data_IF_057076838982
#
_entry.id   IF_057076838982
#
_cell.length_a   1.000
_cell.length_b   1.000
_cell.length_c   1.000
_cell.angle_alpha   90.00
_cell.angle_beta   90.00
_cell.angle_gamma   90.00
#
_symmetry.space_group_name_H-M   'P 1'
#
loop_
_entity.id
_entity.type
_entity.pdbx_description
1 polymer ?
#
# COMPACT_ATOMS: atom_id res chain seq x y z
N UNK A 1 57.82 21.15 -48.44
CA UNK A 1 56.25 21.59 -48.04
C UNK A 1 55.28 20.84 -47.22
N UNK A 2 55.26 21.34 -45.66
CA UNK A 2 54.95 20.88 -45.09
C UNK A 2 53.44 21.01 -44.74
N UNK A 3 52.46 20.07 -44.83
CA UNK A 3 51.14 20.57 -44.61
C UNK A 3 50.77 20.35 -43.15
N UNK A 4 50.54 21.06 -42.64
CA UNK A 4 49.59 21.58 -41.10
C UNK A 4 48.31 21.05 -40.86
N UNK A 5 47.98 20.04 -40.80
CA UNK A 5 46.33 19.65 -40.57
C UNK A 5 46.10 20.52 -39.19
N UNK A 6 45.23 21.08 -39.71
CA UNK A 6 44.33 21.91 -37.95
C UNK A 6 43.40 21.29 -37.78
N UNK A 7 43.69 20.49 -36.77
CA UNK A 7 42.55 19.63 -35.98
C UNK A 7 41.34 20.58 -34.79
N UNK A 8 40.30 21.05 -35.63
CA UNK A 8 39.17 21.78 -34.74
C UNK A 8 38.26 20.89 -34.24
N UNK A 9 38.74 20.76 -32.43
CA UNK A 9 37.99 20.10 -31.84
C UNK A 9 36.33 21.20 -31.15
N UNK A 10 35.39 20.37 -32.15
CA UNK A 10 34.29 20.95 -31.54
C UNK A 10 34.04 20.68 -30.51
N UNK A 11 34.34 21.03 -29.56
CA UNK A 11 33.66 20.93 -27.88
C UNK A 11 31.76 21.17 -27.88
N UNK A 12 31.40 20.54 -27.99
CA UNK A 12 29.65 20.37 -28.07
C UNK A 12 29.24 20.74 -26.27
N UNK A 13 29.33 21.58 -25.61
CA UNK A 13 28.36 21.52 -24.32
C UNK A 13 26.76 21.66 -24.37
N UNK A 14 26.85 20.77 -24.31
CA UNK A 14 25.41 19.79 -23.65
C UNK A 14 24.98 21.16 -22.61
N UNK A 15 24.20 22.67 -23.10
CA UNK A 15 23.58 23.16 -22.52
C UNK A 15 22.19 22.24 -21.31
N UNK A 16 22.11 21.13 -20.67
CA UNK A 16 21.28 20.65 -19.77
C UNK A 16 20.25 22.19 -19.36
N UNK A 17 19.67 22.54 -20.37
CA UNK A 17 18.57 23.81 -19.89
C UNK A 17 17.48 22.50 -19.32
N UNK A 18 17.74 23.30 -17.41
CA UNK A 18 16.64 22.89 -16.72
C UNK A 18 15.28 22.98 -17.02
N UNK A 19 14.81 22.13 -17.66
CA UNK A 19 13.28 21.99 -17.89
C UNK A 19 12.22 22.67 -16.47
N UNK A 20 12.04 23.69 -16.42
CA UNK A 20 11.37 24.06 -15.23
C UNK A 20 10.09 23.02 -14.53
N UNK A 21 10.10 22.58 -13.42
CA UNK A 21 9.57 21.53 -12.87
C UNK A 21 8.20 21.68 -13.02
N UNK A 22 7.84 21.06 -13.35
CA UNK A 22 5.70 20.62 -13.92
C UNK A 22 5.53 20.76 -12.69
N UNK A 23 4.48 21.56 -12.60
CA UNK A 23 3.59 21.84 -11.43
C UNK A 23 2.78 20.70 -11.58
N UNK A 24 2.28 19.92 -10.56
CA UNK A 24 1.70 18.74 -10.49
C UNK A 24 0.30 19.19 -10.14
N UNK A 25 -1.07 18.25 -10.53
CA UNK A 25 -2.25 18.84 -10.60
C UNK A 25 -2.62 18.77 -9.49
N UNK A 26 -3.74 19.57 -8.46
CA UNK A 26 -4.39 19.01 -7.02
C UNK A 26 -5.73 18.72 -7.72
N UNK A 27 -6.52 17.58 -6.91
CA UNK A 27 -7.57 16.91 -7.46
C UNK A 27 -8.72 18.54 -6.77
N UNK A 28 -10.11 18.61 -7.92
CA UNK A 28 -10.53 18.83 -6.98
C UNK A 28 -11.27 18.71 -6.15
N UNK A 29 -11.89 18.86 -4.77
CA UNK A 29 -12.57 18.47 -3.59
C UNK A 29 -13.89 19.40 -3.55
N UNK A 30 -15.41 18.79 -3.31
CA UNK A 30 -16.34 19.48 -3.34
C UNK A 30 -16.02 20.60 -1.93
N UNK A 31 -16.85 21.16 -1.50
CA UNK A 31 -17.27 22.24 -0.49
C UNK A 31 -17.70 21.03 1.02
N UNK A 32 -17.01 20.95 2.15
CA UNK A 32 -16.99 19.92 3.07
C UNK A 32 -17.72 20.81 3.86
N UNK A 33 -18.41 19.82 5.07
CA UNK A 33 -18.93 20.17 5.85
C UNK A 33 -17.73 20.97 6.96
N UNK A 34 -18.51 22.13 7.87
CA UNK A 34 -17.36 22.94 8.48
C UNK A 34 -16.66 21.83 9.61
N UNK A 35 -16.82 20.99 10.20
CA UNK A 35 -16.19 20.00 10.69
C UNK A 35 -15.00 19.10 10.44
N UNK A 36 -15.00 19.67 8.65
CA UNK A 36 -13.34 18.64 8.21
C UNK A 36 -12.49 20.32 7.99
N UNK A 37 -11.39 20.15 8.62
CA UNK A 37 -10.19 21.43 8.45
C UNK A 37 -9.23 21.51 7.69
N UNK A 38 -10.34 21.03 6.08
CA UNK A 38 -9.07 21.39 5.23
C UNK A 38 -8.05 22.41 5.23
N UNK A 39 -8.25 23.38 5.50
CA UNK A 39 -6.64 24.29 5.99
C UNK A 39 -5.54 23.90 6.83
N UNK A 40 -5.66 22.50 7.69
CA UNK A 40 -5.07 21.79 8.15
C UNK A 40 -4.41 20.23 7.42
N UNK A 41 -5.02 20.30 6.73
CA UNK A 41 -4.88 18.69 5.55
C UNK A 41 -3.08 18.75 5.33
N UNK A 42 -2.35 19.83 5.09
CA UNK A 42 -1.28 20.15 5.19
C UNK A 42 -0.14 18.65 5.16
N UNK A 43 1.17 18.09 5.19
CA UNK A 43 1.86 17.38 5.44
C UNK A 43 3.33 18.21 6.42
N UNK A 44 3.11 17.74 7.38
CA UNK A 44 4.25 18.61 8.59
C UNK A 44 5.26 17.42 8.57
N UNK A 45 6.20 18.85 8.62
CA UNK A 45 7.79 18.38 9.08
C UNK A 45 8.30 18.76 10.10
N UNK A 46 8.03 17.80 11.15
CA UNK A 46 8.65 18.31 12.83
C UNK A 46 10.47 18.48 12.77
N UNK A 47 10.93 17.44 11.81
CA UNK A 47 12.60 17.30 11.87
C UNK A 47 13.32 17.73 10.18
N UNK A 48 13.94 17.20 10.26
CA UNK A 48 14.41 17.05 8.59
C UNK A 48 13.59 16.69 7.51
N UNK A 49 13.54 17.02 6.18
CA UNK A 49 12.90 17.19 5.30
C UNK A 49 13.50 16.12 3.82
N UNK A 50 14.82 15.77 4.11
CA UNK A 50 15.60 15.32 3.15
C UNK A 50 15.12 14.00 2.53
N UNK A 51 14.38 13.16 3.13
CA UNK A 51 14.02 11.54 2.74
C UNK A 51 12.90 11.92 1.83
N UNK A 52 11.97 12.87 2.00
CA UNK A 52 10.92 13.73 1.45
C UNK A 52 11.79 14.07 0.09
N UNK A 53 12.53 14.84 0.12
CA UNK A 53 13.06 15.92 -1.12
C UNK A 53 13.62 15.07 -2.24
N UNK A 54 14.32 13.86 -1.22
CA UNK A 54 14.74 12.26 -2.41
C UNK A 54 13.47 11.97 -2.99
N UNK A 55 12.93 11.78 -2.26
CA UNK A 55 11.41 10.82 -2.83
C UNK A 55 11.09 12.03 -4.02
N UNK A 56 11.16 13.14 -3.74
CA UNK A 56 10.56 14.11 -4.68
C UNK A 56 11.70 14.04 -6.56
N UNK A 57 12.56 14.00 -5.57
CA UNK A 57 13.69 13.88 -6.84
C UNK A 57 13.71 12.67 -7.76
N UNK A 58 13.42 11.75 -7.13
CA UNK A 58 12.56 10.29 -7.97
C UNK A 58 11.71 11.06 -8.84
N UNK A 59 10.18 11.29 -8.54
CA UNK A 59 9.52 11.46 -9.16
C UNK A 59 10.15 12.57 -10.41
N UNK A 60 10.51 13.20 -9.85
CA UNK A 60 11.27 14.53 -10.92
C UNK A 60 11.86 13.46 -12.49
N UNK A 61 13.03 12.51 -11.71
CA UNK A 61 13.57 12.03 -12.97
C UNK A 61 12.77 10.77 -13.52
N UNK A 62 11.80 10.58 -12.95
CA UNK A 62 10.69 9.56 -13.17
C UNK A 62 9.91 10.57 -14.60
N UNK A 63 9.51 11.67 -14.33
CA UNK A 63 8.57 12.71 -15.24
C UNK A 63 9.75 13.06 -16.09
N UNK A 64 10.81 12.98 -15.96
CA UNK A 64 11.54 13.38 -17.13
C UNK A 64 12.06 12.21 -17.85
N UNK A 65 11.52 11.40 -17.21
CA UNK A 65 11.59 9.79 -18.20
C UNK A 65 13.25 9.49 -18.45
N UNK A 66 13.99 9.75 -17.34
CA UNK A 66 15.34 9.28 -17.01
C UNK A 66 15.46 8.19 -15.59
N UNK A 67 14.40 8.33 -14.94
CA UNK A 67 14.76 7.24 -13.64
C UNK A 67 13.98 5.92 -14.10
N UNK A 68 14.11 5.14 -12.54
CA UNK A 68 13.37 3.87 -13.08
C UNK A 68 11.72 4.18 -12.12
N UNK A 69 11.14 3.02 -11.90
CA UNK A 69 9.88 2.81 -11.06
C UNK A 69 10.16 3.65 -10.16
N UNK A 70 9.02 4.15 -8.95
CA UNK A 70 9.07 4.63 -7.60
C UNK A 70 8.01 3.98 -7.30
N UNK A 71 8.66 3.19 -5.83
CA UNK A 71 7.35 1.86 -4.99
C UNK A 71 7.32 2.78 -3.76
N UNK A 72 5.87 2.86 -3.91
CA UNK A 72 5.03 3.27 -2.46
C UNK A 72 4.57 2.31 -2.00
N UNK A 73 5.08 1.86 -0.46
CA UNK A 73 4.13 0.74 0.35
C UNK A 73 3.28 1.57 1.13
N UNK A 74 2.22 1.09 0.81
CA UNK A 74 1.04 1.94 2.35
C UNK A 74 0.34 0.42 2.93
N UNK A 75 0.86 0.56 4.17
CA UNK A 75 0.33 -0.21 5.45
C UNK A 75 -0.73 0.04 6.46
N UNK A 76 -1.70 -0.88 6.36
CA UNK A 76 -2.02 -0.28 7.56
C UNK A 76 -3.20 -1.55 8.04
N UNK A 77 -4.48 -0.86 8.69
CA UNK A 77 -5.55 -2.08 9.63
C UNK A 77 -6.31 -2.40 8.28
N UNK A 78 -7.67 -1.87 8.90
CA UNK A 78 -8.96 -1.84 8.57
C UNK A 78 -9.56 -0.93 7.31
N UNK A 79 -8.99 0.75 7.82
CA UNK A 79 -8.87 1.45 6.61
C UNK A 79 -8.05 1.48 5.62
N UNK A 80 -6.90 0.34 5.46
CA UNK A 80 -6.30 0.17 4.05
C UNK A 80 -7.04 -0.96 3.22
N UNK A 81 -7.17 -1.91 4.20
CA UNK A 81 -8.02 -3.01 3.56
C UNK A 81 -9.28 -2.75 3.27
N UNK A 82 -9.93 -1.69 3.76
CA UNK A 82 -11.07 -1.17 2.68
C UNK A 82 -11.35 -1.08 1.58
N UNK A 83 -10.23 -0.17 0.93
CA UNK A 83 -9.58 0.27 -0.51
C UNK A 83 -10.09 1.16 -0.97
N UNK A 84 -10.98 1.80 -0.16
CA UNK A 84 -11.38 2.91 -1.21
C UNK A 84 -10.17 4.26 -0.75
N UNK A 85 -9.67 4.21 0.77
CA UNK A 85 -8.60 5.65 1.21
C UNK A 85 -7.50 5.08 -0.09
N UNK A 86 -6.94 3.89 0.05
CA UNK A 86 -5.86 3.52 -0.34
C UNK A 86 -6.00 3.91 -1.95
N UNK A 87 -7.08 3.44 -2.91
CA UNK A 87 -7.26 2.95 -4.02
C UNK A 87 -6.90 4.13 -4.57
N UNK A 88 -7.76 4.95 -4.21
CA UNK A 88 -8.33 6.60 -4.46
C UNK A 88 -7.03 7.26 -4.42
N UNK A 89 -6.39 7.63 -3.21
CA UNK A 89 -4.71 8.05 -3.32
C UNK A 89 -3.59 7.36 -4.75
N UNK A 90 -4.13 5.71 -4.58
CA UNK A 90 -3.08 4.95 -5.52
C UNK A 90 -3.48 5.61 -7.12
N UNK A 91 -4.93 5.78 -7.63
CA UNK A 91 -5.43 6.37 -9.02
C UNK A 91 -5.19 8.13 -9.22
N UNK A 92 -5.06 8.91 -8.17
CA UNK A 92 -4.71 9.80 -8.46
C UNK A 92 -2.71 10.23 -8.47
N UNK A 93 -2.17 9.54 -7.41
CA UNK A 93 -1.25 9.30 -7.78
C UNK A 93 -0.38 8.78 -8.98
N UNK A 94 -1.15 7.60 -9.63
CA UNK A 94 -0.86 7.02 -10.81
C UNK A 94 -1.43 8.15 -12.21
N UNK A 95 -2.11 8.89 -12.29
CA UNK A 95 -3.06 9.61 -12.98
C UNK A 95 -1.90 11.10 -13.43
N UNK A 96 -1.38 11.64 -12.02
CA UNK A 96 -0.63 12.71 -12.08
C UNK A 96 -0.09 13.04 -13.76
N UNK A 97 0.55 12.75 -14.28
CA UNK A 97 1.10 12.64 -15.54
C UNK A 97 0.71 11.11 -15.94
N UNK A 98 0.82 11.23 -17.37
CA UNK A 98 1.05 9.64 -18.19
C UNK A 98 2.16 8.93 -18.10
N UNK A 99 3.74 9.59 -17.78
CA UNK A 99 4.64 9.13 -17.28
C UNK A 99 4.81 8.34 -15.88
N UNK A 100 3.53 8.75 -15.29
CA UNK A 100 3.29 7.81 -13.87
C UNK A 100 2.90 7.00 -13.59
N UNK A 101 2.26 6.28 -14.57
CA UNK A 101 1.87 4.92 -15.04
C UNK A 101 2.18 3.64 -14.54
N UNK A 102 2.47 3.33 -13.02
CA UNK A 102 3.33 1.90 -13.01
C UNK A 102 2.24 0.68 -12.98
N UNK A 103 2.54 0.18 -12.07
CA UNK A 103 2.37 -1.17 -11.36
C UNK A 103 0.86 -1.10 -10.41
N UNK A 104 0.08 -2.15 -10.36
CA UNK A 104 -1.00 -2.14 -9.75
C UNK A 104 -0.71 -2.31 -8.35
N UNK A 105 0.49 -3.16 -8.07
CA UNK A 105 0.85 -4.09 -7.02
C UNK A 105 0.00 -4.72 -6.60
N UNK A 106 -0.02 -5.15 -5.72
CA UNK A 106 -0.16 -6.65 -4.40
C UNK A 106 -1.94 -6.66 -4.70
N UNK A 107 -1.90 -8.29 -4.68
CA UNK A 107 -3.96 -8.22 -4.49
C UNK A 107 -3.87 -9.43 -3.64
N UNK A 108 -4.96 -9.74 -2.90
CA UNK A 108 -5.21 -10.78 -1.86
C UNK A 108 -6.92 -10.92 -3.02
N UNK A 109 -7.42 -11.94 -2.81
CA UNK A 109 -8.73 -12.42 -3.78
C UNK A 109 -9.28 -12.64 -1.83
N UNK A 110 -9.84 -11.52 -1.30
CA UNK A 110 -10.34 -11.43 -0.22
C UNK A 110 -11.84 -12.07 0.12
N UNK A 111 -12.08 -12.56 -1.43
CA UNK A 111 -13.54 -13.25 -1.09
C UNK A 111 -13.67 -14.62 -0.71
N UNK A 112 -11.94 -15.27 -1.05
CA UNK A 112 -11.86 -16.39 -0.68
C UNK A 112 -11.86 -16.54 0.95
N UNK A 113 -10.98 -15.48 1.49
CA UNK A 113 -10.98 -15.33 3.09
C UNK A 113 -12.00 -14.58 3.72
N UNK A 114 -13.78 -14.65 3.14
CA UNK A 114 -14.82 -14.42 3.88
C UNK A 114 -14.53 -12.67 4.29
N UNK A 115 -14.00 -12.31 3.63
CA UNK A 115 -13.22 -10.70 4.35
C UNK A 115 -13.87 -9.87 3.41
N UNK A 116 -14.29 -7.91 3.67
CA UNK A 116 -14.62 -7.24 2.70
C UNK A 116 -13.38 -6.70 1.68
N UNK A 117 -13.72 -7.20 0.43
CA UNK A 117 -13.10 -6.36 -0.33
C UNK A 117 -13.07 -5.52 -0.95
N UNK A 118 -11.74 -4.71 -1.19
CA UNK A 118 -11.50 -3.89 -2.20
C UNK A 118 -12.30 -3.65 -3.44
N UNK A 119 -12.93 -2.88 -4.09
CA UNK A 119 -13.65 -2.72 -5.01
C UNK A 119 -12.92 -2.50 -6.23
N UNK A 120 -11.74 -2.29 -6.04
CA UNK A 120 -10.80 -2.01 -7.43
C UNK A 120 -10.69 -3.13 -8.61
N UNK A 121 -10.95 -4.21 -7.95
CA UNK A 121 -10.70 -5.62 -8.84
C UNK A 121 -11.91 -6.08 -8.29
N UNK A 122 -12.31 -7.47 -9.49
CA UNK A 122 -13.51 -8.68 -9.19
C UNK A 122 -12.26 -9.38 -8.75
N UNK A 123 -13.09 -10.66 -7.98
CA UNK A 123 -12.65 -12.03 -7.92
C UNK A 123 -13.70 -13.01 -7.66
N UNK A 124 -13.39 -13.99 -8.34
CA UNK A 124 -14.21 -15.66 -8.66
C UNK A 124 -13.24 -16.07 -7.75
N UNK A 125 -14.02 -17.42 -7.22
CA UNK A 125 -13.89 -18.52 -6.66
C UNK A 125 -14.29 -19.86 -6.91
N UNK A 126 -13.75 -20.88 -7.12
CA UNK A 126 -14.03 -22.22 -7.14
C UNK A 126 -13.68 -23.34 -5.54
N UNK A 127 -14.19 -24.60 -5.11
CA UNK A 127 -13.69 -25.19 -4.51
C UNK A 127 -13.54 -24.90 -3.03
N UNK A 128 -13.01 -25.28 -2.20
CA UNK A 128 -12.82 -25.61 -0.27
C UNK A 128 -11.55 -24.53 -0.04
N UNK A 129 -11.77 -23.38 0.57
CA UNK A 129 -10.79 -22.48 1.35
C UNK A 129 -10.74 -22.47 2.48
N UNK A 130 -9.84 -22.88 3.61
CA UNK A 130 -9.98 -22.82 4.83
C UNK A 130 -9.05 -21.24 4.48
N UNK A 131 -9.06 -19.54 5.76
CA UNK A 131 -8.51 -18.84 5.86
C UNK A 131 -7.97 -18.25 6.83
N UNK A 132 -7.26 -17.49 6.94
CA UNK A 132 -6.39 -16.58 8.01
C UNK A 132 -6.01 -15.20 7.89
N UNK A 133 -6.21 -14.76 9.12
CA UNK A 133 -5.58 -13.21 8.91
C UNK A 133 -4.60 -12.94 10.07
N UNK A 134 -3.75 -12.71 10.19
CA UNK A 134 -2.31 -12.46 10.77
C UNK A 134 -2.65 -11.10 12.15
N UNK A 135 -3.56 -10.66 11.96
CA UNK A 135 -4.66 -9.96 12.82
C UNK A 135 -5.53 -10.91 14.34
N UNK A 136 -5.88 -11.91 13.83
CA UNK A 136 -6.67 -12.88 14.41
C UNK A 136 -5.99 -14.03 14.60
N UNK A 137 -6.62 -14.54 16.25
CA UNK A 137 -6.45 -15.66 16.10
C UNK A 137 -7.50 -17.17 15.37
N UNK A 138 -6.61 -17.87 14.88
CA UNK A 138 -7.14 -18.94 13.84
C UNK A 138 -6.94 -20.22 14.87
N UNK A 139 -7.83 -21.35 14.47
CA UNK A 139 -7.93 -22.60 15.39
C UNK A 139 -7.44 -23.31 14.14
N UNK A 140 -8.04 -23.47 12.57
CA UNK A 140 -7.79 -24.39 11.64
C UNK A 140 -6.95 -24.42 10.97
N UNK A 141 -6.07 -22.85 10.52
CA UNK A 141 -5.27 -23.14 10.04
C UNK A 141 -4.54 -22.20 10.41
N UNK A 142 -2.50 -22.33 11.00
CA UNK A 142 -1.93 -21.55 11.02
C UNK A 142 -0.45 -21.22 9.84
N UNK A 143 -1.00 -20.25 9.14
CA UNK A 143 -0.39 -20.01 7.62
C UNK A 143 1.19 -19.38 8.26
N UNK A 144 2.06 -19.42 7.47
CA UNK A 144 3.10 -18.74 7.23
C UNK A 144 2.69 -17.24 6.14
N UNK A 145 2.42 -16.14 7.16
CA UNK A 145 1.79 -14.82 6.69
C UNK A 145 2.92 -14.44 5.65
N UNK A 146 2.84 -13.68 4.89
CA UNK A 146 4.00 -12.31 3.94
C UNK A 146 2.95 -11.41 4.13
N UNK A 147 3.63 -10.26 3.23
CA UNK A 147 3.66 -8.83 3.27
C UNK A 147 1.55 -8.41 2.88
N UNK A 148 1.06 -9.45 2.48
CA UNK A 148 -0.28 -8.72 3.03
C UNK A 148 -1.36 -9.45 4.33
N UNK A 149 -0.39 -9.80 5.14
CA UNK A 149 -0.95 -10.36 6.67
C UNK A 149 -2.05 -11.21 6.88
N UNK A 150 -2.40 -12.12 5.35
CA UNK A 150 -3.69 -12.42 5.29
C UNK A 150 -3.42 -13.78 4.14
N UNK A 151 -3.84 -15.31 4.62
CA UNK A 151 -3.53 -16.33 3.69
C UNK A 151 -4.73 -17.04 3.54
N UNK A 152 -4.82 -17.99 2.48
CA UNK A 152 -5.70 -19.08 2.19
C UNK A 152 -5.64 -20.33 1.34
N UNK A 153 -5.63 -21.19 2.06
CA UNK A 153 -5.25 -22.66 2.05
C UNK A 153 -6.06 -23.58 0.73
N UNK A 154 -6.07 -24.33 0.62
CA UNK A 154 -6.56 -25.14 -0.46
C UNK A 154 -5.95 -26.74 -0.20
N UNK A 155 -6.96 -27.29 -0.08
CA UNK A 155 -6.61 -28.95 -0.51
C UNK A 155 -7.09 -29.58 -2.18
N UNK A 156 -8.31 -28.65 -2.21
CA UNK A 156 -8.82 -29.11 -3.35
C UNK A 156 -8.70 -29.12 -4.66
N UNK A 157 -8.20 -29.78 -5.01
CA UNK A 157 -7.39 -29.83 -6.76
C UNK A 157 -8.55 -29.48 -8.13
N UNK A 158 -9.82 -28.84 -7.35
CA UNK A 158 -10.67 -28.57 -8.34
C UNK A 158 -10.88 -27.22 -7.91
N UNK A 159 -10.12 -26.50 -6.80
CA UNK A 159 -10.29 -25.03 -6.55
C UNK A 159 -9.76 -23.92 -7.44
N UNK A 160 -10.23 -23.04 -7.90
CA UNK A 160 -9.61 -21.99 -8.61
C UNK A 160 -9.79 -20.91 -7.78
N UNK A 161 -8.95 -19.97 -8.49
CA UNK A 161 -9.12 -18.11 -8.23
C UNK A 161 -9.07 -17.48 -9.31
N UNK A 162 -10.33 -16.63 -9.58
CA UNK A 162 -10.28 -15.76 -10.94
C UNK A 162 -9.80 -14.23 -10.54
N UNK A 163 -9.07 -13.84 -10.91
CA UNK A 163 -8.66 -11.95 -10.62
C UNK A 163 -9.38 -11.40 -11.93
N UNK A 164 -10.21 -10.07 -11.95
CA UNK A 164 -9.69 -9.17 -12.83
C UNK A 164 -9.98 -7.76 -12.37
N UNK A 165 -9.21 -7.09 -13.17
CA UNK A 165 -8.92 -5.87 -12.93
C UNK A 165 -9.62 -4.65 -13.87
N UNK A 166 -10.44 -5.24 -14.97
CA UNK A 166 -11.17 -4.58 -15.77
C UNK A 166 -12.40 -4.17 -15.02
N UNK A 167 -12.82 -3.38 -14.53
CA UNK A 167 -13.68 -2.55 -13.55
C UNK A 167 -14.62 -1.36 -14.13
N UNK A 168 -13.69 -0.82 -15.10
CA UNK A 168 -13.80 0.19 -15.92
C UNK A 168 -13.29 -0.22 -17.48
N UNK A 169 -13.41 0.66 -18.53
CA UNK A 169 -12.56 0.92 -19.66
C UNK A 169 -11.27 1.28 -19.75
N UNK A 170 -11.03 1.62 -18.50
CA UNK A 170 -9.43 1.85 -18.60
C UNK A 170 -8.94 0.20 -18.85
N UNK A 171 -7.88 0.75 -19.21
CA UNK A 171 -6.62 -0.53 -19.72
C UNK A 171 -5.18 -0.11 -18.85
N UNK A 172 -5.44 0.25 -17.72
CA UNK A 172 -4.27 1.22 -17.00
C UNK A 172 -3.82 -0.03 -16.30
N UNK A 173 -4.53 -1.31 -16.15
CA UNK A 173 -4.26 -2.10 -15.17
C UNK A 173 -4.15 -3.69 -15.91
N UNK A 174 -4.00 -3.58 -17.25
CA UNK A 174 -3.33 -5.01 -18.12
C UNK A 174 -1.92 -5.44 -17.69
N UNK A 175 -1.63 -6.37 -17.90
CA UNK A 175 -0.64 -7.11 -17.35
C UNK A 175 -0.18 -8.17 -18.64
N UNK A 176 0.92 -8.82 -18.36
CA UNK A 176 1.53 -9.90 -19.28
C UNK A 176 2.60 -10.52 -18.38
N UNK A 177 2.72 -10.65 -17.35
CA UNK A 177 3.07 -11.27 -16.39
C UNK A 177 2.29 -11.23 -14.86
N UNK A 178 2.50 -12.63 -13.96
CA UNK A 178 1.91 -12.67 -12.80
C UNK A 178 2.25 -13.87 -11.85
N UNK A 179 2.68 -13.08 -10.33
CA UNK A 179 3.27 -13.55 -9.57
C UNK A 179 1.91 -14.18 -8.46
N UNK A 180 2.44 -15.50 -8.33
CA UNK A 180 1.60 -15.66 -6.81
C UNK A 180 2.48 -15.83 -5.96
N UNK A 181 2.41 -14.97 -4.85
CA UNK A 181 2.64 -14.92 -3.30
C UNK A 181 2.51 -16.44 -2.74
N UNK A 182 3.16 -17.28 -2.54
CA UNK A 182 2.36 -18.49 -1.73
C UNK A 182 3.56 -19.32 -1.65
N UNK A 183 2.56 -20.70 -0.96
CA UNK A 183 4.02 -21.81 -0.69
C UNK A 183 2.85 -23.09 -1.02
N UNK A 184 3.63 -24.06 -1.39
CA UNK A 184 3.23 -25.77 -1.20
C UNK A 184 3.28 -26.40 -0.13
N UNK A 185 2.68 -27.69 0.07
CA UNK A 185 3.20 -28.27 1.38
C UNK A 185 4.12 -29.14 0.73
N UNK A 186 4.42 -29.90 -0.54
CA UNK A 186 5.00 -30.50 -1.24
C UNK A 186 5.66 -30.12 -2.11
N UNK A 187 6.74 -30.44 -3.40
CA UNK A 187 7.19 -29.75 -4.25
C UNK A 187 6.19 -30.38 -5.64
N UNK A 188 5.10 -31.43 -5.27
CA UNK A 188 4.37 -32.09 -6.26
C UNK A 188 2.87 -31.33 -6.78
N UNK A 189 2.95 -30.36 -5.49
CA UNK A 189 1.90 -29.54 -5.75
C UNK A 189 2.11 -28.16 -6.74
N UNK A 190 1.78 -27.97 -7.73
CA UNK A 190 2.14 -26.61 -8.45
C UNK A 190 0.58 -26.14 -8.90
N UNK A 191 0.60 -24.85 -8.52
CA UNK A 191 -0.17 -23.48 -9.22
C UNK A 191 0.33 -23.33 -10.80
N UNK A 192 -1.08 -23.46 -11.49
CA UNK A 192 -1.10 -22.93 -13.13
C UNK A 192 -2.01 -21.86 -13.38
N UNK A 193 -1.51 -21.12 -14.14
CA UNK A 193 -2.61 -19.94 -15.36
C UNK A 193 -3.01 -20.72 -15.91
N UNK A 194 -4.75 -20.42 -16.44
CA UNK A 194 -5.39 -20.71 -17.38
C UNK A 194 -5.54 -19.19 -18.53
N UNK A 195 -4.71 -19.77 -19.72
CA UNK A 195 -5.30 -18.32 -20.45
C UNK A 195 -5.81 -18.92 -21.88
N UNK A 196 -7.51 -18.76 -21.83
CA UNK A 196 -7.69 -19.16 -23.22
C UNK A 196 -8.54 -20.67 -22.47
N UNK A 197 -7.79 -21.79 -23.55
CA UNK A 197 -7.84 -22.99 -23.53
C UNK A 197 -6.46 -23.91 -22.81
N UNK A 198 -5.81 -23.22 -22.73
CA UNK A 198 -3.93 -23.44 -22.38
C UNK A 198 -4.03 -23.39 -20.63
N UNK A 199 -2.86 -24.07 -20.36
CA UNK A 199 -2.65 -23.48 -18.92
C UNK A 199 -0.56 -23.43 -19.36
N UNK A 200 -0.56 -23.03 -18.10
CA UNK A 200 0.48 -22.01 -18.56
C UNK A 200 1.36 -22.22 -17.09
N UNK A 201 2.80 -22.68 -17.10
CA UNK A 201 3.62 -22.99 -16.05
C UNK A 201 4.10 -22.17 -15.39
N UNK A 202 5.21 -22.00 -14.48
CA UNK A 202 5.20 -20.82 -13.59
C UNK A 202 6.84 -21.23 -13.87
N UNK A 203 8.04 -20.10 -13.32
CA UNK A 203 9.38 -20.13 -13.20
C UNK A 203 9.03 -19.42 -11.77
N UNK A 204 10.15 -20.50 -11.03
CA UNK A 204 10.47 -20.05 -9.53
C UNK A 204 11.12 -18.44 -9.55
N UNK A 205 10.57 -17.80 -8.60
CA UNK A 205 11.52 -16.31 -8.95
C UNK A 205 12.88 -16.86 -7.99
N UNK A 206 14.04 -16.14 -8.17
CA UNK A 206 15.10 -16.80 -7.95
C UNK A 206 15.37 -16.07 -5.88
N UNK A 207 14.66 -14.98 -5.74
CA UNK A 207 15.12 -14.00 -4.52
C UNK A 207 13.66 -13.99 -3.71
N UNK A 208 12.61 -14.73 -4.46
CA UNK A 208 11.61 -14.93 -3.26
C UNK A 208 10.94 -16.11 -3.49
N UNK A 209 11.36 -17.34 -4.27
CA UNK A 209 10.82 -18.56 -4.57
C UNK A 209 9.27 -18.50 -4.84
N UNK A 210 8.50 -17.25 -5.20
CA UNK A 210 7.40 -17.10 -5.37
C UNK A 210 7.08 -17.79 -7.15
N UNK A 211 5.96 -18.06 -7.35
CA UNK A 211 5.44 -18.48 -8.50
C UNK A 211 5.21 -17.39 -9.54
N UNK A 212 6.24 -17.26 -10.68
CA UNK A 212 6.03 -16.15 -12.24
C UNK A 212 5.38 -16.93 -13.06
N UNK A 213 5.25 -15.83 -13.86
CA UNK A 213 4.01 -16.79 -14.97
C UNK A 213 3.92 -15.32 -15.92
N UNK A 214 4.74 -15.62 -17.38
CA UNK A 214 4.75 -15.12 -18.23
C UNK A 214 3.74 -15.33 -19.22
N UNK A 215 2.90 -14.36 -19.55
CA UNK A 215 1.52 -14.74 -20.44
C UNK A 215 1.71 -14.46 -21.79
N UNK A 216 1.13 -14.95 -22.80
CA UNK A 216 1.24 -15.08 -24.12
C UNK A 216 1.11 -13.39 -24.80
N UNK A 217 0.34 -12.62 -24.23
CA UNK A 217 -0.26 -11.34 -24.15
C UNK A 217 -0.95 -10.54 -23.10
N UNK A 218 -1.23 -9.33 -23.44
CA UNK A 218 -1.67 -8.31 -22.25
C UNK A 218 -2.94 -8.64 -21.95
N UNK A 219 -3.26 -9.01 -20.34
CA UNK A 219 -4.87 -9.24 -20.07
C UNK A 219 -4.90 -8.28 -18.98
N UNK A 220 -6.14 -8.11 -18.75
CA UNK A 220 -6.84 -7.79 -17.35
C UNK A 220 -7.44 -8.82 -16.74
N UNK A 221 -7.49 -10.17 -16.85
CA UNK A 221 -8.11 -10.92 -16.35
C UNK A 221 -7.09 -12.41 -16.14
N UNK A 222 -7.31 -13.28 -15.38
CA UNK A 222 -6.52 -14.27 -15.19
C UNK A 222 -6.96 -15.25 -14.04
N UNK A 223 -7.15 -16.24 -14.29
CA UNK A 223 -7.55 -17.50 -13.44
C UNK A 223 -6.40 -18.09 -12.60
N UNK A 224 -6.73 -19.13 -11.70
CA UNK A 224 -5.28 -19.27 -10.96
C UNK A 224 -6.09 -21.00 -10.45
N UNK A 225 -5.52 -21.78 -11.29
CA UNK A 225 -5.56 -23.72 -10.81
C UNK A 225 -4.62 -23.82 -10.04
N UNK A 226 -4.75 -25.34 -9.49
CA UNK A 226 -3.84 -25.71 -8.78
C UNK A 226 -3.88 -27.59 -9.16
N UNK A 227 -2.85 -27.88 -8.85
CA UNK A 227 -2.76 -29.31 -8.92
C UNK A 227 -2.08 -29.92 -7.68
N UNK A 228 -2.91 -30.38 -6.77
CA UNK A 228 -2.68 -30.86 -5.73
C UNK A 228 -3.15 -32.36 -5.36
N UNK A 229 -2.11 -33.13 -5.26
CA UNK A 229 -2.03 -34.77 -4.79
C UNK A 229 -3.01 -34.74 -3.75
N UNK A 230 -3.23 -35.87 -3.44
CA UNK A 230 -4.21 -36.36 -2.12
C UNK A 230 -3.14 -36.40 -0.65
N UNK A 231 -4.03 -35.23 -0.03
CA UNK A 231 -3.20 -35.02 1.52
C UNK A 231 -2.42 -33.85 1.46
N UNK A 232 -2.43 -33.56 0.01
CA UNK A 232 -1.45 -31.72 0.18
C UNK A 232 -2.21 -30.57 -0.12
N UNK A 233 -1.46 -29.76 -0.24
CA UNK A 233 -2.23 -28.00 0.14
C UNK A 233 -1.34 -26.88 -0.55
N UNK A 234 -1.90 -25.90 -0.85
CA UNK A 234 -1.51 -24.44 -1.52
C UNK A 234 -1.91 -23.77 -0.48
N UNK A 235 -1.16 -23.27 -0.35
CA UNK A 235 -1.51 -22.08 0.57
C UNK A 235 -1.15 -20.09 0.06
N UNK A 236 -1.93 -20.09 -0.38
CA UNK A 236 -2.26 -18.13 -1.21
C UNK A 236 -2.11 -16.97 -0.07
N UNK A 237 -0.84 -16.28 -0.38
CA UNK A 237 -0.31 -15.35 0.79
C UNK A 237 -0.56 -13.72 0.03
N UNK A 238 -0.74 -13.57 -1.43
CA UNK A 238 -0.64 -12.83 -2.23
C UNK A 238 -0.81 -13.20 -3.60
N UNK A 239 -0.97 -12.20 -4.70
CA UNK A 239 -1.10 -11.83 -6.19
C UNK A 239 -0.47 -10.96 -6.19
N UNK A 240 0.42 -10.70 -7.57
CA UNK A 240 0.76 -9.48 -8.03
C UNK A 240 0.95 -9.49 -9.84
N UNK A 241 -0.39 -8.60 -10.74
CA UNK A 241 0.07 -8.30 -11.52
C UNK A 241 1.17 -7.85 -12.29
N UNK A 242 1.77 -7.99 -13.27
CA UNK A 242 2.86 -7.07 -13.52
C UNK A 242 2.92 -6.46 -15.32
N UNK A 243 2.82 -5.22 -15.42
CA UNK A 243 3.04 -4.70 -16.55
C UNK A 243 3.99 -4.57 -17.31
N UNK A 244 5.50 -4.38 -16.31
CA UNK A 244 6.82 -3.84 -16.99
C UNK A 244 6.67 -2.33 -16.74
N UNK A 245 5.45 -1.93 -16.74
CA UNK A 245 5.45 -0.35 -16.82
C UNK A 245 6.00 0.25 -15.93
N UNK A 246 7.01 1.31 -16.39
CA UNK A 246 7.35 2.25 -15.64
C UNK A 246 6.47 3.37 -15.11
N UNK A 247 6.60 3.66 -14.08
CA UNK A 247 5.92 4.90 -12.94
C UNK A 247 6.06 3.88 -11.80
N UNK A 248 4.54 4.79 -11.18
CA UNK A 248 5.01 4.59 -9.46
C UNK A 248 4.05 3.42 -9.82
N UNK A 249 4.97 2.20 -8.83
CA UNK A 249 4.38 0.93 -8.20
C UNK A 249 3.73 1.46 -6.83
N UNK A 250 2.19 0.87 -7.04
CA UNK A 250 2.20 0.80 -5.78
C UNK A 250 0.91 -0.14 -5.30
N UNK A 251 1.98 -0.47 -3.91
CA UNK A 251 1.73 -1.73 -2.75
C UNK A 251 1.09 -1.38 -1.75
N UNK A 252 -0.20 -1.98 -1.77
CA UNK A 252 -1.30 -2.08 -0.61
C UNK A 252 -1.21 -3.28 0.45
N UNK A 253 -0.89 -3.23 1.81
CA UNK A 253 -1.10 -3.98 2.37
C UNK A 253 -2.16 -3.60 3.56
N UNK A 254 -3.29 -4.20 3.36
CA UNK A 254 -4.10 -3.89 4.62
C UNK A 254 -4.75 -4.82 5.22
N UNK A 255 -4.74 -4.88 6.99
CA UNK A 255 -5.35 -5.99 7.21
C UNK A 255 -6.37 -5.59 8.41
N UNK A 256 -8.30 -5.93 8.58
CA UNK A 256 -8.70 -5.71 9.55
C UNK A 256 -7.98 -6.05 10.87
N UNK A 257 -8.00 -5.15 11.60
CA UNK A 257 -7.90 -5.49 13.25
C UNK A 257 -6.41 -5.23 13.58
N UNK A 258 -5.36 -5.45 12.67
CA UNK A 258 -3.81 -5.49 12.52
C UNK A 258 -3.47 -4.19 13.37
N UNK A 259 -1.90 -4.56 13.97
CA UNK A 259 -1.18 -3.77 14.84
C UNK A 259 0.06 -3.42 14.51
N UNK A 260 0.40 -2.50 15.02
CA UNK A 260 2.37 -2.92 14.49
C UNK A 260 3.06 -4.25 14.71
N UNK A 261 2.90 -4.58 15.74
CA UNK A 261 2.90 -6.20 15.95
C UNK A 261 2.47 -7.28 15.34
N UNK A 262 1.20 -7.32 14.53
CA UNK A 262 0.71 -8.28 13.73
C UNK A 262 1.76 -8.26 12.12
N UNK A 263 2.69 -7.30 11.66
CA UNK A 263 3.70 -7.19 10.52
C UNK A 263 4.96 -7.94 10.93
N UNK A 264 5.22 -7.24 12.59
CA UNK A 264 6.82 -7.85 13.02
C UNK A 264 6.48 -9.02 13.65
N UNK A 265 5.95 -9.88 13.96
CA UNK A 265 5.67 -10.92 15.27
C UNK A 265 4.40 -12.35 14.01
N UNK A 266 3.86 -11.77 13.32
CA UNK A 266 2.97 -13.09 12.94
C UNK A 266 3.22 -12.90 11.34
N UNK A 267 3.83 -12.38 10.29
CA UNK A 267 4.34 -11.93 9.22
C UNK A 267 5.76 -12.58 8.85
N UNK A 268 6.50 -13.49 9.21
CA UNK A 268 7.44 -14.42 9.28
C UNK A 268 8.25 -14.12 7.80
N UNK A 269 7.51 -13.94 6.80
CA UNK A 269 7.70 -13.84 5.33
C UNK A 269 7.79 -12.17 4.81
N UNK A 270 7.39 -11.41 5.86
CA UNK A 270 7.63 -9.51 5.68
C UNK A 270 8.87 -9.35 5.14
N UNK A 271 9.98 -9.68 5.58
CA UNK A 271 11.42 -9.08 5.44
C UNK A 271 11.69 -10.00 3.55
N UNK A 272 11.23 -11.00 3.24
CA UNK A 272 11.58 -11.48 2.25
C UNK A 272 10.74 -10.84 1.01
N UNK A 273 8.99 -10.29 1.12
CA UNK A 273 8.70 -9.73 0.19
C UNK A 273 8.57 -8.67 -0.14
N UNK A 274 9.12 -7.90 1.19
CA UNK A 274 9.67 -6.31 1.12
C UNK A 274 10.91 -6.58 0.30
N UNK A 275 11.60 -7.20 -0.55
CA UNK A 275 12.57 -7.24 -1.59
C UNK A 275 11.68 -7.04 -2.69
N UNK A 276 10.66 -7.35 -2.92
CA UNK A 276 9.65 -7.18 -4.43
C UNK A 276 9.43 -5.65 -4.03
N UNK A 277 9.16 -5.20 -3.35
CA UNK A 277 8.60 -4.06 -2.81
C UNK A 277 9.58 -2.48 -3.08
N UNK A 278 10.70 -3.19 -2.42
CA UNK A 278 12.02 -1.83 -1.94
C UNK A 278 11.04 -0.51 -2.16
N UNK A 279 10.61 0.05 -1.26
CA UNK A 279 9.50 1.10 -1.01
C UNK A 279 10.59 2.31 -1.36
N UNK A 280 10.00 3.37 -1.85
CA UNK A 280 10.70 4.86 -1.82
C UNK A 280 10.29 5.76 -0.99
N UNK A 281 8.71 5.62 -0.48
CA UNK A 281 7.80 6.18 0.23
C UNK A 281 7.07 4.77 1.10
N UNK A 282 7.24 4.76 1.92
CA UNK A 282 5.57 3.94 2.74
C UNK A 282 5.35 5.14 4.30
N UNK A 283 3.71 4.50 3.18
CA UNK A 283 2.19 5.26 4.15
C UNK A 283 2.57 4.38 5.14
N UNK A 284 2.22 5.12 6.69
CA UNK A 284 1.84 3.73 7.70
C UNK A 284 0.62 4.18 8.36
N UNK A 285 -0.61 3.68 7.76
CA UNK A 285 -1.96 4.09 8.42
C UNK A 285 -1.73 2.79 9.51
N UNK A 286 -1.06 2.70 10.28
CA UNK A 286 -1.60 1.79 11.66
C UNK A 286 -1.27 2.37 12.53
N UNK A 287 -1.76 2.14 13.40
CA UNK A 287 -1.96 2.24 15.04
C UNK A 287 -3.24 2.18 15.99
N UNK A 288 -4.24 2.47 15.22
CA UNK A 288 -5.83 2.52 15.61
C UNK A 288 -5.72 1.41 16.47
N UNK A 289 -5.76 -0.16 16.34
CA UNK A 289 -5.85 -1.20 16.93
C UNK A 289 -4.74 -1.27 17.70
N UNK A 290 -3.21 -0.48 17.79
CA UNK A 290 -2.37 -0.62 18.90
C UNK A 290 -3.09 -0.25 19.99
N UNK A 291 -3.89 1.54 19.99
CA UNK A 291 -4.38 1.87 20.83
C UNK A 291 -5.56 2.02 21.38
N UNK A 292 -6.08 0.91 20.99
CA UNK A 292 -8.04 0.43 21.47
C UNK A 292 -7.52 -0.33 22.80
N UNK A 293 -6.82 0.35 23.39
CA UNK A 293 -7.24 -0.24 25.19
C UNK A 293 -7.11 0.94 25.98
N UNK A 294 -7.00 0.79 26.99
CA UNK A 294 -7.22 1.82 28.24
C UNK A 294 -6.40 2.61 28.33
N UNK A 295 -6.65 3.55 28.65
CA UNK A 295 -5.21 5.04 28.49
C UNK A 295 -4.25 4.34 29.54
N UNK A 296 -4.73 4.07 30.63
CA UNK A 296 -3.40 3.52 31.52
C UNK A 296 -2.44 2.06 30.70
N UNK A 297 -2.75 1.21 30.03
CA UNK A 297 -2.93 0.28 29.46
C UNK A 297 -1.87 0.62 28.16
N UNK A 298 -2.10 1.60 27.65
CA UNK A 298 -1.60 2.10 26.40
C UNK A 298 0.14 2.66 26.70
N UNK A 299 1.23 1.80 26.25
CA UNK A 299 2.31 2.15 26.37
C UNK A 299 3.33 3.04 24.99
N UNK A 300 2.99 4.43 25.01
CA UNK A 300 3.76 4.89 23.73
C UNK A 300 4.92 4.93 23.18
N UNK A 301 6.44 4.49 24.73
CA UNK A 301 7.62 3.96 24.08
C UNK A 301 7.34 2.62 23.38
N UNK A 302 6.66 1.73 23.86
CA UNK A 302 6.50 0.12 23.28
C UNK A 302 5.53 0.30 21.70
N UNK A 303 4.67 1.29 21.59
CA UNK A 303 4.38 1.64 20.23
C UNK A 303 5.35 2.40 19.61
N UNK A 304 6.00 3.21 19.69
CA UNK A 304 7.26 3.75 19.03
C UNK A 304 8.27 2.80 18.62
N UNK A 305 8.84 1.95 19.71
CA UNK A 305 9.51 0.96 19.22
C UNK A 305 9.31 0.25 18.24
N UNK A 306 7.83 -0.32 18.01
CA UNK A 306 7.78 -1.55 16.91
C UNK A 306 7.56 -0.75 15.63
N UNK A 307 7.22 0.51 15.70
CA UNK A 307 7.29 1.31 14.24
C UNK A 307 9.25 1.04 14.40
N UNK A 308 10.02 1.34 14.64
CA UNK A 308 11.46 1.46 14.96
C UNK A 308 11.86 0.34 14.48
N UNK A 309 10.66 -0.94 14.63
CA UNK A 309 11.20 -2.45 14.41
C UNK A 309 10.89 -2.08 13.15
N UNK A 310 9.76 -2.06 12.70
CA UNK A 310 9.56 -2.09 11.00
C UNK A 310 10.12 -0.86 10.40
N UNK A 311 10.65 -0.30 10.31
CA UNK A 311 11.43 1.12 9.98
C UNK A 311 12.80 0.34 9.65
N UNK A 312 13.28 -0.61 10.80
CA UNK A 312 14.54 -1.01 10.48
C UNK A 312 14.17 -2.18 9.27
N UNK A 313 13.31 -3.02 9.29
CA UNK A 313 13.16 -3.92 8.02
C UNK A 313 12.92 -3.32 6.73
N UNK A 314 12.18 -2.64 6.40
CA UNK A 314 12.40 -1.26 5.75
C UNK A 314 13.58 -1.35 4.82
N UNK A 315 14.26 -0.20 6.01
CA UNK A 315 15.71 -0.10 5.42
C UNK A 315 16.38 -0.78 5.43
N UNK A 316 16.88 -1.99 5.99
CA UNK A 316 17.50 -2.86 4.86
C UNK A 316 17.05 -3.59 3.82
N UNK A 317 16.27 -3.16 3.06
CA UNK A 317 15.73 -3.12 1.59
C UNK A 317 15.83 -1.75 1.29
N UNK A 318 16.18 -0.50 1.57
CA UNK A 318 15.46 0.72 0.92
C UNK A 318 16.12 1.29 1.89
N UNK A 319 17.37 1.49 2.59
CA UNK A 319 18.02 3.02 3.11
C UNK A 319 17.16 4.25 2.81
N UNK A 320 17.04 5.02 1.69
CA UNK A 320 16.89 6.51 1.46
C UNK A 320 15.30 6.20 1.62
N UNK A 321 14.26 5.22 1.90
CA UNK A 321 13.03 5.06 2.19
C UNK A 321 12.65 6.40 2.83
N UNK A 322 11.17 6.99 2.77
CA UNK A 322 10.89 8.60 2.94
C UNK A 322 9.58 7.66 3.37
N UNK A 323 9.00 8.61 5.18
CA UNK A 323 8.13 7.95 5.53
C UNK A 323 6.72 8.99 5.80
N UNK A 324 5.77 8.71 5.63
CA UNK A 324 4.68 9.37 5.89
C UNK A 324 3.63 9.02 6.88
N UNK A 325 3.63 9.31 8.53
CA UNK A 325 2.89 8.64 9.33
C UNK A 325 1.47 9.44 9.09
N UNK A 326 0.17 8.46 9.39
CA UNK A 326 -0.69 8.98 9.04
C UNK A 326 -1.35 9.18 10.40
N UNK A 327 -1.72 9.99 10.88
CA UNK A 327 -2.31 9.84 12.79
C UNK A 327 -3.46 9.11 12.89
N UNK A 328 -3.78 8.79 14.03
CA UNK A 328 -5.20 8.01 14.17
C UNK A 328 -6.65 8.67 13.98
N UNK A 329 -7.66 8.33 13.66
CA UNK A 329 -8.68 9.10 13.47
C UNK A 329 -9.02 9.34 14.85
N UNK A 330 -9.93 10.64 15.37
CA UNK A 330 -10.82 10.46 16.45
C UNK A 330 -11.97 9.11 16.07
N UNK A 331 -11.30 8.60 17.53
CA UNK A 331 -12.64 7.00 17.33
C UNK A 331 -12.57 6.63 19.20
N UNK A 332 -13.90 5.66 18.77
CA UNK A 332 -14.51 4.79 19.74
C UNK A 332 -13.52 3.87 19.49
N UNK A 333 -13.29 2.58 20.42
CA UNK A 333 -13.29 1.16 20.58
C UNK A 333 -13.83 0.23 21.12
N UNK A 334 -14.16 -0.61 20.84
CA UNK A 334 -14.53 -2.12 21.22
C UNK A 334 -14.43 -2.03 22.47
N UNK A 335 -15.50 -2.69 23.46
CA UNK A 335 -15.40 -3.23 24.27
C UNK A 335 -16.52 -4.23 24.78
N UNK A 336 -16.62 -5.21 25.95
CA UNK A 336 -17.11 -6.31 25.85
C UNK A 336 -19.01 -6.12 25.74
N UNK A 337 -19.07 -4.56 26.73
CA UNK A 337 -20.57 -3.99 26.31
C UNK A 337 -20.67 -2.74 25.42
N UNK A 338 -19.86 -2.98 24.53
CA UNK A 338 -20.45 -2.23 23.04
C UNK A 338 -19.17 -1.00 22.66
N UNK A 339 -19.24 0.25 22.56
CA UNK A 339 -18.31 0.93 22.47
C UNK A 339 -18.18 1.47 23.50
N UNK A 340 -16.81 2.73 23.34
CA UNK A 340 -16.46 3.50 24.52
C UNK A 340 -15.41 4.16 23.87
N UNK A 341 -15.10 5.54 24.23
CA UNK A 341 -13.98 6.55 24.01
C UNK A 341 -13.06 6.28 23.68
N UNK A 342 -12.08 6.57 22.58
CA UNK A 342 -10.87 6.11 22.51
C UNK A 342 -9.75 7.16 23.56
N UNK A 343 -9.29 6.96 24.31
CA UNK A 343 -8.61 8.58 24.84
C UNK A 343 -7.23 8.39 24.44
N UNK A 344 -6.77 7.66 23.71
CA UNK A 344 -5.37 7.58 23.10
C UNK A 344 -5.13 8.22 22.49
N UNK A 345 -6.05 9.23 21.44
CA UNK A 345 -5.88 10.01 20.13
C UNK A 345 -4.57 10.74 20.38
N UNK A 346 -4.81 11.67 21.24
CA UNK A 346 -3.73 12.43 21.52
C UNK A 346 -2.43 11.65 21.77
N UNK A 347 -1.98 10.93 22.36
CA UNK A 347 -1.07 10.22 22.87
C UNK A 347 -0.35 9.63 21.47
N UNK A 348 -1.14 8.98 20.41
CA UNK A 348 -0.20 8.42 19.63
C UNK A 348 0.13 9.39 18.51
N UNK A 349 -1.03 10.85 18.37
CA UNK A 349 -0.71 11.46 17.64
C UNK A 349 0.97 12.46 18.30
N UNK A 350 1.02 12.58 19.21
CA UNK A 350 2.18 12.55 19.98
C UNK A 350 3.80 11.95 19.56
N UNK A 351 3.25 10.28 19.66
CA UNK A 351 4.15 9.64 19.13
C UNK A 351 4.75 9.61 17.96
N UNK A 352 3.89 9.63 16.69
CA UNK A 352 4.01 9.90 15.61
C UNK A 352 4.75 10.97 15.13
N UNK A 353 4.76 12.55 16.08
CA UNK A 353 5.24 13.55 15.44
C UNK A 353 6.95 13.63 16.05
N UNK A 354 6.78 12.96 17.15
CA UNK A 354 8.08 12.36 17.62
C UNK A 354 8.95 11.16 16.77
N UNK A 355 8.13 10.13 16.34
CA UNK A 355 8.72 10.09 15.04
C UNK A 355 9.37 10.08 13.76
N UNK A 356 8.22 11.25 13.38
CA UNK A 356 8.49 11.78 12.33
C UNK A 356 10.13 12.53 12.40
N UNK A 357 10.02 13.54 13.67
CA UNK A 357 11.03 14.23 14.34
C UNK A 357 12.57 13.32 13.92
N UNK A 358 12.19 11.88 14.62
CA UNK A 358 13.77 11.22 14.52
C UNK A 358 13.94 10.36 13.29
N UNK A 359 13.15 10.60 12.30
CA UNK A 359 13.51 10.00 10.85
C UNK A 359 13.32 11.06 9.78
N UNK A 360 13.22 12.08 10.30
CA UNK A 360 13.22 12.99 9.06
C UNK A 360 12.20 13.06 8.38
N UNK A 361 10.78 12.50 8.51
CA UNK A 361 9.74 11.91 7.70
C UNK A 361 8.31 13.11 7.90
N UNK A 362 7.49 12.94 7.06
CA UNK A 362 6.31 13.64 7.24
C UNK A 362 4.90 13.38 8.05
N UNK A 363 4.17 13.64 8.73
CA UNK A 363 2.88 13.81 9.45
C UNK A 363 1.76 14.26 8.55
N UNK A 364 0.96 13.52 8.45
CA UNK A 364 -0.31 13.75 7.87
C UNK A 364 -1.55 13.91 8.68
N UNK A 365 -1.36 14.35 9.95
CA UNK A 365 -2.54 14.72 11.22
C UNK A 365 -3.73 14.68 10.83
N UNK A 366 -4.54 13.26 10.87
CA UNK A 366 -6.21 13.24 10.31
C UNK A 366 -6.31 13.32 11.77
N UNK A 367 -6.32 13.32 13.14
CA UNK A 367 -6.48 13.38 14.26
C UNK A 367 -6.87 15.47 14.67
N UNK A 368 -6.31 16.27 13.84
CA UNK A 368 -6.23 17.46 13.71
C UNK A 368 -7.16 18.08 12.49
N UNK A 369 -6.77 17.28 11.74
CA UNK A 369 -7.93 17.56 10.51
C UNK A 369 -9.52 17.01 10.61
N UNK A 370 -9.58 16.57 11.79
CA UNK A 370 -11.36 16.31 12.42
C UNK A 370 -11.43 16.96 13.67
N UNK A 371 -10.46 17.38 14.05
CA UNK A 371 -10.65 18.43 15.04
C UNK A 371 -10.84 18.12 16.74
N UNK A 372 -10.04 17.02 16.51
CA UNK A 372 -9.58 16.76 17.68
C UNK A 372 -10.48 15.61 18.53
N UNK A 373 -10.43 15.93 19.86
CA UNK A 373 -11.50 15.09 20.90
C UNK A 373 -12.54 14.94 20.04
N UNK A 374 -13.53 14.49 20.24
CA UNK A 374 -15.07 14.38 20.30
C UNK A 374 -15.93 14.57 18.59
N UNK A 375 -14.43 14.78 17.69
CA UNK A 375 -15.11 15.26 16.23
C UNK A 375 -15.36 14.47 15.53
N UNK A 376 -15.40 13.04 16.20
CA UNK A 376 -15.72 11.92 14.89
C UNK A 376 -17.50 12.15 15.23
N UNK A 377 -18.14 12.36 16.24
CA UNK A 377 -19.18 12.72 16.32
C UNK A 377 -19.74 13.32 15.31
N UNK A 378 -19.02 14.44 14.95
CA UNK A 378 -19.82 15.46 13.98
C UNK A 378 -19.14 15.09 12.59
N UNK A 379 -18.10 14.31 12.39
CA UNK A 379 -17.87 13.84 10.95
C UNK A 379 -18.92 12.29 10.83
N UNK A 380 -18.99 11.71 11.75
CA UNK A 380 -20.43 10.80 11.69
C UNK A 380 -22.22 11.26 10.87
N UNK A 381 -22.23 12.84 11.94
CA UNK A 381 -23.55 13.16 11.69
C UNK A 381 -23.59 13.91 10.27
N UNK A 382 -22.44 14.17 9.63
CA UNK A 382 -21.82 14.42 7.94
C UNK A 382 -21.94 13.55 7.49
N UNK A 383 -21.97 12.41 8.05
CA UNK A 383 -22.17 10.98 6.90
C UNK A 383 -21.03 10.65 6.25
N UNK A 384 -19.65 11.10 7.33
CA UNK A 384 -18.29 10.84 6.56
C UNK A 384 -17.59 9.70 7.05
N UNK A 385 -18.15 8.96 8.64
CA UNK A 385 -17.68 8.34 9.49
C UNK A 385 -19.41 7.24 9.83
N UNK A 386 -19.08 6.35 9.81
CA UNK A 386 -19.80 4.88 10.11
C UNK A 386 -20.53 5.04 11.68
N UNK A 387 -21.63 4.61 11.99
CA UNK A 387 -22.15 4.57 13.42
C UNK A 387 -21.38 3.89 14.53
N UNK A 388 -20.32 3.43 14.05
CA UNK A 388 -19.23 2.29 14.87
C UNK A 388 -18.25 3.58 15.29
N UNK A 389 -18.37 4.73 14.98
CA UNK A 389 -17.92 5.84 15.57
C UNK A 389 -16.20 5.72 15.16
N UNK A 390 -15.55 4.56 14.80
CA UNK A 390 -14.06 4.25 14.04
C UNK A 390 -14.07 4.16 12.98
N UNK A 391 -14.53 3.52 11.93
CA UNK A 391 -14.48 3.31 10.59
C UNK A 391 -15.14 4.86 9.71
N UNK A 392 -14.57 5.26 8.19
CA UNK A 392 -15.20 6.35 7.41
C UNK A 392 -16.12 5.74 6.53
N UNK A 393 -17.23 6.36 6.16
CA UNK A 393 -18.07 6.11 4.57
C UNK A 393 -17.13 5.57 3.86
N UNK A 394 -17.63 4.96 2.86
CA UNK A 394 -17.10 4.95 1.33
C UNK A 394 -16.61 6.07 0.73
N UNK A 395 -17.41 7.35 1.02
CA UNK A 395 -17.18 8.81 0.86
C UNK A 395 -16.24 9.29 1.66
N UNK A 396 -16.13 9.51 2.66
CA UNK A 396 -15.34 9.68 3.68
C UNK A 396 -13.75 9.44 3.69
N UNK A 397 -13.92 7.94 3.12
CA UNK A 397 -12.52 7.41 3.01
C UNK A 397 -11.59 8.00 1.53
N UNK A 398 -13.16 8.55 0.37
CA UNK A 398 -12.75 8.91 -0.63
C UNK A 398 -12.33 10.53 -0.59
N UNK A 399 -12.71 11.08 -0.10
CA UNK A 399 -12.24 12.70 0.74
C UNK A 399 -10.84 12.26 1.32
N UNK A 400 -10.68 11.43 1.97
CA UNK A 400 -9.18 11.25 3.03
C UNK A 400 -8.17 10.70 1.64
N UNK A 401 -8.25 10.18 0.64
CA UNK A 401 -7.33 10.18 -0.49
C UNK A 401 -7.36 11.25 -1.31
N UNK A 402 -8.47 12.23 -1.55
CA UNK A 402 -8.68 13.47 -1.84
C UNK A 402 -7.17 14.66 -1.31
N UNK A 403 -7.81 14.53 0.13
CA UNK A 403 -7.39 15.10 1.07
C UNK A 403 -5.73 14.79 1.24
N UNK A 404 -5.08 14.06 1.60
CA UNK A 404 -3.93 13.52 0.93
C UNK A 404 -3.39 13.49 -0.56
N UNK A 405 -3.60 13.12 -1.25
CA UNK A 405 -2.89 13.28 -2.25
C UNK A 405 -2.30 14.86 -2.66
N UNK A 406 -3.53 16.08 -2.28
CA UNK A 406 -3.30 17.13 -2.33
C UNK A 406 -2.30 17.43 -1.77
N UNK A 407 -2.38 17.29 -0.22
CA UNK A 407 -0.84 17.35 0.76
C UNK A 407 0.60 16.99 0.52
N UNK A 408 0.37 15.86 -0.49
CA UNK A 408 1.35 15.51 -1.10
C UNK A 408 2.03 16.49 -2.73
N UNK A 409 0.38 17.02 -3.11
CA UNK A 409 1.10 17.61 -4.43
C UNK A 409 1.23 19.08 -3.74
N UNK A 410 0.77 19.36 -2.87
CA UNK A 410 0.73 20.97 -2.33
C UNK A 410 2.40 21.02 -1.98
N UNK A 411 2.58 20.12 -1.28
CA UNK A 411 4.13 19.88 -0.77
C UNK A 411 5.17 19.91 -1.70
N UNK A 412 5.03 19.08 -2.56
CA UNK A 412 5.55 18.98 -3.80
C UNK A 412 5.94 20.49 -4.83
N UNK A 413 4.99 20.78 -5.37
CA UNK A 413 4.86 21.80 -5.43
C UNK A 413 5.89 23.22 -4.78
N UNK A 414 5.28 23.54 -3.40
CA UNK A 414 5.56 24.40 -2.55
C UNK A 414 7.29 24.44 -2.49
N UNK A 415 8.14 23.24 -3.16
CA UNK A 415 9.50 23.07 -2.98
C UNK A 415 10.10 23.90 -4.30
N UNK A 416 9.41 24.09 -5.22
CA UNK A 416 10.00 24.60 -6.25
C UNK A 416 9.76 25.80 -6.96
N UNK A 417 8.79 26.66 -6.10
CA UNK A 417 8.98 28.52 -6.09
C UNK A 417 9.80 28.67 -5.39
#
# INVERSE_FOLDING_TARGET
MKNKRLTISVLAALLCAAMPAQELPKTEIAPQPSCVHMDRAGLHFPGSREAQDRFYGLLDSLMAGSGRSVNIWHVGGSHVQAGHFSYRLQELLTSMADSLKGERGFIFPYRIAKTNSDKSFRTSFTGEWLSAMAASTHKDLNPRFGIMGIAAQTSDSLATVGIGLGISADTLWRFNRFRILGYASSPEVRPYLVSGTDTLDFVKDPETENYLFDLPFETDTVTIGFHIPEGESFTLTGTEPISGRRGINYYCSGVNGARLTTWLEQCPDLPRDLRLVKPDLAIFAVGINDSACKAVDFKPEVFKENYRRLIRLIREQSPDCAFIFITNNDSYRYISRGMTYNHNGPTVQKAMFELAKEYGSAVWDVYDIMGGKDSVIKWRDAGLVKTDRLHFTPEGYVLLGDMLYNAIVDDYNGQRK
#
